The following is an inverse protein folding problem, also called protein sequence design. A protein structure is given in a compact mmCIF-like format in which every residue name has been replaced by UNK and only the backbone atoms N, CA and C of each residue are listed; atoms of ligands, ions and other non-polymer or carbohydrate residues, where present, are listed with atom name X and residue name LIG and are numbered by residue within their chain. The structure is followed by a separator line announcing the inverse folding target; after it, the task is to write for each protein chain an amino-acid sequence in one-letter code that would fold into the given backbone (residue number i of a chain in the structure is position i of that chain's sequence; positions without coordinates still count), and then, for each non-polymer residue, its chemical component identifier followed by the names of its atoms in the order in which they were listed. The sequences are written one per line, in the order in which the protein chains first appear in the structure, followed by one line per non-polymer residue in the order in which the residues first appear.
data_IF_259033706570
#
_entry.id   IF_259033706570
#
_cell.length_a   1.000
_cell.length_b   1.000
_cell.length_c   1.000
_cell.angle_alpha   90.00
_cell.angle_beta   90.00
_cell.angle_gamma   90.00
#
_symmetry.space_group_name_H-M   'P 1'
#
loop_
_entity.id
_entity.type
_entity.pdbx_description
1 polymer ?
#
# COMPACT_ATOMS: atom_id res chain seq x y z
N UNK A 1 13.42 -8.44 -22.52
CA UNK A 1 13.33 -9.40 -21.46
C UNK A 1 13.37 -11.09 -21.81
N UNK A 2 13.50 -12.16 -22.05
CA UNK A 2 13.48 -13.37 -22.07
C UNK A 2 13.67 -13.60 -24.18
N UNK A 3 14.89 -12.88 -24.32
CA UNK A 3 14.99 -13.36 -25.95
C UNK A 3 15.77 -14.54 -25.74
N UNK A 4 14.89 -15.58 -25.99
CA UNK A 4 15.77 -16.78 -26.67
C UNK A 4 16.80 -16.37 -27.73
N UNK A 5 17.95 -17.17 -27.57
CA UNK A 5 19.35 -17.06 -28.55
C UNK A 5 19.02 -17.59 -29.70
N UNK A 6 18.78 -17.10 -30.76
CA UNK A 6 18.19 -17.34 -31.90
C UNK A 6 19.51 -17.37 -32.96
N UNK A 7 18.95 -18.48 -34.10
CA UNK A 7 19.97 -18.40 -34.94
C UNK A 7 20.02 -16.91 -35.75
N UNK A 8 21.07 -16.33 -36.77
CA UNK A 8 20.86 -14.68 -37.16
C UNK A 8 19.49 -15.65 -38.47
N UNK A 9 18.70 -13.89 -38.08
CA UNK A 9 17.49 -14.19 -39.17
C UNK A 9 17.96 -14.43 -40.30
N UNK A 10 17.14 -15.25 -41.26
CA UNK A 10 17.29 -15.17 -42.62
C UNK A 10 16.99 -14.42 -43.45
N UNK A 11 17.53 -14.17 -45.01
CA UNK A 11 17.54 -13.01 -45.56
C UNK A 11 16.01 -12.13 -46.02
N UNK A 12 15.28 -12.83 -45.86
CA UNK A 12 13.86 -12.58 -46.27
C UNK A 12 13.33 -11.29 -44.90
N UNK A 13 13.79 -12.14 -43.62
CA UNK A 13 12.97 -11.64 -42.45
C UNK A 13 13.99 -10.56 -41.77
N UNK A 14 15.66 -10.24 -42.16
CA UNK A 14 16.02 -9.56 -42.49
C UNK A 14 15.67 -8.00 -43.46
N UNK A 15 15.22 -8.15 -44.21
CA UNK A 15 14.34 -7.46 -45.22
C UNK A 15 13.39 -6.70 -44.99
N UNK A 16 12.01 -7.60 -44.09
CA UNK A 16 10.85 -7.39 -43.62
C UNK A 16 11.49 -6.40 -42.47
N UNK A 17 12.66 -6.91 -41.44
CA UNK A 17 12.75 -5.81 -40.40
C UNK A 17 13.25 -4.11 -40.68
N UNK A 18 14.24 -3.99 -41.86
CA UNK A 18 14.48 -3.11 -42.77
C UNK A 18 13.16 -2.51 -43.29
N UNK A 19 12.74 -2.84 -43.68
CA UNK A 19 11.55 -2.11 -44.33
C UNK A 19 10.62 -1.85 -43.20
N UNK A 20 10.02 -2.30 -42.22
CA UNK A 20 9.33 -2.08 -40.94
C UNK A 20 10.21 -0.77 -40.10
N UNK A 21 12.25 -0.92 -40.24
CA UNK A 21 12.65 0.36 -39.72
C UNK A 21 12.33 1.51 -40.46
N UNK A 22 12.48 1.28 -42.05
CA UNK A 22 12.15 2.21 -42.58
C UNK A 22 11.09 3.38 -42.15
N UNK A 23 9.55 2.51 -43.06
CA UNK A 23 8.33 2.93 -42.45
C UNK A 23 8.36 3.49 -40.95
N UNK A 24 8.97 3.07 -39.85
CA UNK A 24 9.05 3.54 -38.44
C UNK A 24 9.79 4.76 -38.28
N UNK A 25 10.88 5.36 -39.33
CA UNK A 25 11.78 6.29 -39.52
C UNK A 25 10.44 7.68 -40.03
N UNK A 26 10.33 6.72 -41.07
CA UNK A 26 9.46 7.92 -41.99
C UNK A 26 8.06 8.67 -40.75
N UNK A 27 7.54 7.65 -40.22
CA UNK A 27 6.41 7.83 -39.40
C UNK A 27 7.26 8.64 -38.98
N UNK A 28 7.74 8.85 -37.63
CA UNK A 28 8.47 9.66 -36.68
C UNK A 28 9.04 10.90 -37.13
N UNK A 29 9.63 11.45 -38.26
CA UNK A 29 10.16 12.47 -38.91
C UNK A 29 9.08 13.23 -39.47
N UNK A 30 8.01 12.33 -39.87
CA UNK A 30 6.98 13.35 -40.18
C UNK A 30 6.20 13.85 -39.05
N UNK A 31 5.91 12.94 -37.86
CA UNK A 31 5.45 13.40 -36.33
C UNK A 31 6.05 14.55 -35.77
N UNK A 32 7.62 14.40 -35.86
CA UNK A 32 8.07 15.32 -35.05
C UNK A 32 8.72 16.63 -36.02
N UNK A 33 7.98 16.47 -37.32
CA UNK A 33 7.81 17.71 -38.20
C UNK A 33 6.74 18.42 -38.19
N UNK A 34 5.49 18.16 -37.56
CA UNK A 34 4.37 18.74 -36.81
C UNK A 34 3.31 18.31 -38.05
N UNK A 35 2.91 16.98 -38.03
CA UNK A 35 1.98 16.75 -38.36
C UNK A 35 0.40 16.97 -38.51
N UNK A 36 -0.55 17.75 -39.26
CA UNK A 36 -1.70 17.98 -38.32
C UNK A 36 -2.59 17.16 -37.72
N UNK A 37 -3.45 17.11 -37.05
CA UNK A 37 -4.33 16.02 -35.82
C UNK A 37 -4.60 14.74 -36.19
N UNK A 38 -5.54 14.94 -37.73
CA UNK A 38 -5.75 13.71 -38.07
C UNK A 38 -4.66 12.78 -38.67
N UNK A 39 -3.53 13.29 -39.48
CA UNK A 39 -2.49 12.55 -39.89
C UNK A 39 -1.75 12.30 -38.32
N UNK A 40 -1.70 12.88 -37.47
CA UNK A 40 -0.94 12.17 -36.08
C UNK A 40 -1.67 11.02 -35.40
N UNK A 41 -3.17 11.21 -35.78
CA UNK A 41 -3.80 9.72 -34.58
C UNK A 41 -3.32 8.12 -36.00
N UNK A 42 -3.34 8.60 -37.23
CA UNK A 42 -3.23 7.68 -38.05
C UNK A 42 -1.54 7.06 -37.53
N UNK A 43 -0.26 7.82 -37.93
CA UNK A 43 0.48 7.87 -37.81
C UNK A 43 1.32 7.09 -36.28
N UNK A 44 0.77 8.05 -35.05
CA UNK A 44 1.04 6.97 -33.79
C UNK A 44 0.55 6.13 -33.97
N UNK A 45 -0.92 5.66 -34.29
CA UNK A 45 -1.52 4.50 -34.30
C UNK A 45 -0.84 3.32 -35.03
N UNK A 46 -0.31 3.38 -36.32
CA UNK A 46 0.75 2.39 -36.53
C UNK A 46 2.20 2.42 -35.67
N UNK A 47 2.81 3.35 -35.60
CA UNK A 47 3.81 2.99 -34.44
C UNK A 47 3.95 2.03 -33.35
N UNK A 48 2.65 2.49 -32.59
CA UNK A 48 2.49 2.04 -30.84
C UNK A 48 1.45 0.61 -31.38
N UNK A 49 1.12 0.39 -32.43
CA UNK A 49 0.36 -0.81 -32.47
C UNK A 49 1.98 -1.78 -32.73
N UNK A 50 2.83 -1.24 -32.99
CA UNK A 50 4.23 -1.94 -32.98
C UNK A 50 4.92 -2.28 -31.54
N UNK A 51 5.33 -1.11 -31.58
CA UNK A 51 5.82 -0.62 -29.99
C UNK A 51 4.79 0.32 -28.94
N UNK A 52 3.99 -0.53 -28.09
CA UNK A 52 3.52 0.87 -27.35
C UNK A 52 4.40 1.82 -26.37
N UNK A 53 5.63 1.49 -26.48
CA UNK A 53 6.57 2.11 -25.51
C UNK A 53 7.06 3.35 -26.26
N UNK A 54 6.64 3.73 -26.73
CA UNK A 54 7.25 5.09 -27.57
C UNK A 54 6.01 5.88 -26.64
N UNK A 55 7.22 6.29 -25.38
CA UNK A 55 6.22 7.46 -25.12
C UNK A 55 5.78 9.00 -25.99
N UNK A 56 6.69 9.78 -26.66
CA UNK A 56 6.28 10.61 -27.74
C UNK A 56 5.38 10.45 -28.42
N UNK A 57 4.79 9.16 -29.02
CA UNK A 57 3.65 9.17 -29.61
C UNK A 57 2.20 9.29 -28.49
N UNK A 58 2.35 8.55 -27.77
CA UNK A 58 1.39 8.91 -26.64
C UNK A 58 1.01 10.77 -26.45
N UNK A 59 2.03 11.03 -26.22
CA UNK A 59 1.78 12.49 -26.12
C UNK A 59 1.00 12.96 -27.72
N UNK A 60 1.55 13.13 -28.24
CA UNK A 60 1.10 13.46 -29.82
C UNK A 60 -0.23 13.00 -29.71
N UNK A 61 -0.35 12.06 -29.96
CA UNK A 61 -2.06 11.12 -29.51
C UNK A 61 -2.87 12.09 -29.07
N UNK A 62 -2.33 12.41 -27.47
CA UNK A 62 -3.27 13.37 -26.67
C UNK A 62 -3.57 14.44 -27.05
N UNK A 63 -2.63 15.16 -27.46
CA UNK A 63 -3.14 16.23 -28.02
C UNK A 63 -3.74 16.63 -29.46
N UNK A 64 -3.06 15.49 -30.24
CA UNK A 64 -4.04 15.82 -31.59
C UNK A 64 -5.93 14.94 -31.15
N UNK A 65 -5.79 14.00 -30.68
CA UNK A 65 -7.57 13.87 -29.69
C UNK A 65 -8.06 15.10 -29.09
N UNK A 66 -7.10 15.83 -28.37
CA UNK A 66 -7.89 17.02 -27.63
C UNK A 66 -8.34 18.01 -28.66
N UNK A 67 -7.73 17.93 -29.63
CA UNK A 67 -7.58 19.28 -31.09
C UNK A 67 -9.01 18.87 -31.51
N UNK A 68 -8.93 17.80 -32.18
CA UNK A 68 -10.21 17.38 -32.91
C UNK A 68 -11.61 16.59 -32.25
N UNK A 69 -11.43 16.84 -31.00
CA UNK A 69 -13.13 16.94 -30.34
C UNK A 69 -13.54 15.63 -30.70
N UNK A 70 -15.00 15.65 -30.36
CA UNK A 70 -15.97 14.55 -30.46
C UNK A 70 -15.72 13.36 -29.41
N UNK A 71 -16.70 12.47 -29.99
CA UNK A 71 -16.31 11.14 -29.14
C UNK A 71 -15.68 9.83 -29.49
N UNK A 72 -14.44 10.37 -28.75
CA UNK A 72 -13.45 9.32 -29.39
C UNK A 72 -13.11 8.54 -28.12
N UNK A 73 -13.81 8.24 -27.33
CA UNK A 73 -13.52 7.64 -26.13
C UNK A 73 -13.72 6.15 -26.61
N UNK A 74 -14.78 5.60 -26.82
CA UNK A 74 -14.67 4.06 -27.15
C UNK A 74 -13.83 3.77 -28.13
N UNK A 75 -13.54 3.65 -29.07
CA UNK A 75 -12.31 3.73 -29.96
C UNK A 75 -11.14 3.77 -30.01
N UNK A 76 -10.58 4.81 -29.20
CA UNK A 76 -9.15 5.21 -28.17
C UNK A 76 -9.21 4.15 -27.12
N UNK A 77 -10.44 3.26 -26.43
CA UNK A 77 -9.67 2.52 -25.39
C UNK A 77 -9.92 1.43 -26.11
N UNK A 78 -10.82 0.46 -27.38
CA UNK A 78 -10.82 -0.59 -28.07
C UNK A 78 -8.93 -0.28 -28.44
N UNK A 79 -8.40 0.77 -29.22
CA UNK A 79 -6.64 0.55 -29.55
C UNK A 79 -6.05 0.73 -28.75
N UNK A 80 -5.64 1.42 -27.63
CA UNK A 80 -4.90 0.93 -26.36
C UNK A 80 -5.43 -0.53 -25.38
N UNK A 81 -6.38 -0.74 -25.62
CA UNK A 81 -6.68 -3.03 -25.72
C UNK A 81 -5.89 -3.68 -26.57
N UNK A 82 -5.88 -2.86 -27.64
CA UNK A 82 -5.01 -3.52 -28.57
C UNK A 82 -3.42 -3.34 -28.45
N UNK A 83 -2.51 -2.00 -28.21
CA UNK A 83 -1.56 -2.52 -27.82
C UNK A 83 -1.02 -2.78 -26.38
N UNK A 84 -2.18 -3.19 -25.49
CA UNK A 84 -1.81 -4.21 -24.17
C UNK A 84 -1.71 -5.28 -24.59
N UNK A 85 -2.37 -5.47 -25.87
CA UNK A 85 -1.81 -7.06 -26.06
C UNK A 85 -0.69 -6.98 -26.83
N UNK A 86 -0.25 -6.40 -27.31
CA UNK A 86 1.35 -6.34 -27.65
C UNK A 86 2.40 -6.44 -26.78
N UNK A 87 2.00 -5.46 -25.52
CA UNK A 87 2.87 -5.22 -24.84
C UNK A 87 2.04 -4.92 -23.43
N UNK A 88 1.63 -6.38 -22.63
CA UNK A 88 0.36 -5.80 -21.29
C UNK A 88 1.44 -4.68 -19.95
N UNK A 89 2.71 -5.03 -20.48
CA UNK A 89 3.57 -4.31 -19.36
C UNK A 89 4.16 -2.94 -19.67
N UNK A 90 3.53 -2.47 -20.88
CA UNK A 90 3.70 -0.91 -21.05
C UNK A 90 3.10 0.01 -20.22
N UNK A 91 4.18 0.52 -19.36
CA UNK A 91 3.89 2.16 -18.65
C UNK A 91 2.95 2.88 -19.83
N UNK A 92 3.56 3.39 -20.78
CA UNK A 92 2.25 4.17 -22.18
C UNK A 92 0.87 3.59 -22.23
N UNK A 93 0.60 2.52 -22.57
CA UNK A 93 -0.36 2.39 -22.93
C UNK A 93 -1.20 2.30 -21.60
N UNK A 94 -1.28 2.01 -20.48
CA UNK A 94 -1.59 1.83 -19.00
C UNK A 94 -2.00 3.25 -18.89
N UNK A 95 -1.21 4.12 -18.76
CA UNK A 95 -1.37 6.02 -18.49
C UNK A 95 -2.13 6.36 -18.94
N UNK A 96 -2.05 6.16 -20.78
CA UNK A 96 -3.00 6.19 -21.65
C UNK A 96 -4.39 6.39 -21.54
N UNK A 97 -4.73 4.87 -21.08
CA UNK A 97 -6.07 4.32 -20.95
C UNK A 97 -6.46 4.75 -19.67
N UNK A 98 -5.84 5.09 -18.93
CA UNK A 98 -6.14 6.20 -17.71
C UNK A 98 -6.68 7.37 -17.67
N UNK A 99 -5.60 8.15 -18.61
CA UNK A 99 -5.76 9.45 -19.23
C UNK A 99 -7.35 9.25 -19.98
N UNK A 100 -7.63 8.47 -21.02
CA UNK A 100 -8.62 7.92 -21.90
C UNK A 100 -10.17 7.84 -20.95
N UNK A 101 -10.24 7.41 -19.90
CA UNK A 101 -10.96 6.77 -19.05
C UNK A 101 -11.21 8.32 -18.06
N UNK A 102 -10.52 9.40 -17.61
CA UNK A 102 -10.56 10.57 -17.21
C UNK A 102 -11.33 11.47 -18.36
N UNK A 103 -11.36 11.33 -19.25
CA UNK A 103 -12.20 11.88 -20.23
C UNK A 103 -13.64 11.45 -20.57
N UNK A 104 -14.07 10.35 -19.69
CA UNK A 104 -15.46 9.68 -20.64
C UNK A 104 -17.01 10.18 -20.03
N UNK A 105 -17.86 10.93 -20.69
CA UNK A 105 -18.46 11.61 -20.40
C UNK A 105 -19.57 11.49 -18.79
N UNK A 106 -19.76 10.57 -18.46
CA UNK A 106 -20.56 10.27 -17.30
C UNK A 106 -19.77 8.10 -17.11
N UNK A 107 -19.40 7.64 -15.60
CA UNK A 107 -18.98 6.37 -15.57
C UNK A 107 -19.02 5.76 -16.62
N UNK A 108 -18.57 5.01 -17.77
CA UNK A 108 -18.39 4.10 -18.58
C UNK A 108 -17.45 2.81 -17.94
N UNK A 109 -16.99 2.97 -17.16
CA UNK A 109 -15.66 2.52 -16.89
C UNK A 109 -15.28 1.19 -16.00
N UNK A 110 -16.17 1.04 -15.64
CA UNK A 110 -16.13 -0.67 -14.00
C UNK A 110 -16.11 -2.00 -14.93
N UNK A 111 -17.20 -2.11 -15.76
CA UNK A 111 -17.18 -3.48 -16.34
C UNK A 111 -16.24 -3.72 -17.14
N UNK A 112 -16.37 -3.55 -18.34
CA UNK A 112 -15.86 -3.69 -19.35
C UNK A 112 -13.98 -3.78 -18.62
N UNK A 113 -13.80 -2.45 -18.00
CA UNK A 113 -12.23 -2.45 -17.58
C UNK A 113 -11.34 -3.31 -16.61
N UNK A 114 -12.66 -4.46 -15.51
CA UNK A 114 -12.48 -5.09 -14.47
C UNK A 114 -12.56 -6.37 -15.71
N UNK A 115 -13.46 -6.60 -16.51
CA UNK A 115 -12.82 -7.68 -17.39
C UNK A 115 -12.43 -7.66 -18.31
N UNK A 116 -11.17 -6.52 -18.41
CA UNK A 116 -9.71 -6.74 -19.18
C UNK A 116 -8.53 -6.89 -18.42
N UNK A 117 -8.98 -6.42 -16.80
CA UNK A 117 -8.06 -6.91 -15.80
C UNK A 117 -8.12 -8.22 -15.43
N UNK A 118 -9.19 -8.87 -15.23
CA UNK A 118 -9.41 -10.33 -14.89
C UNK A 118 -8.80 -11.19 -15.59
N UNK A 119 -8.95 -10.75 -17.24
CA UNK A 119 -8.13 -11.46 -18.41
C UNK A 119 -6.60 -11.45 -18.32
N UNK A 120 -6.32 -9.88 -18.11
CA UNK A 120 -5.13 -9.83 -17.74
C UNK A 120 -4.67 -11.02 -16.69
N UNK A 121 -5.08 -10.57 -15.52
CA UNK A 121 -5.06 -11.72 -14.84
C UNK A 121 -4.70 -13.08 -14.62
N UNK A 122 -5.49 -13.28 -15.46
CA UNK A 122 -6.09 -14.74 -15.58
C UNK A 122 -4.67 -14.92 -16.54
N UNK A 123 -3.84 -14.49 -17.61
CA UNK A 123 -2.98 -14.30 -18.07
C UNK A 123 -1.27 -14.88 -17.51
N UNK A 124 -1.44 -13.56 -16.67
CA UNK A 124 -0.47 -13.22 -15.74
C UNK A 124 -0.53 -12.63 -14.26
N UNK A 125 -0.89 -13.50 -13.14
CA UNK A 125 -1.26 -12.97 -12.53
C UNK A 125 -0.70 -12.26 -11.51
N UNK A 126 0.79 -12.01 -12.19
CA UNK A 126 1.70 -10.83 -11.63
C UNK A 126 2.07 -9.72 -12.01
N UNK A 127 0.86 -9.21 -12.92
CA UNK A 127 0.91 -8.44 -13.82
C UNK A 127 0.53 -7.09 -13.06
N UNK A 128 1.16 -6.42 -12.54
CA UNK A 128 1.28 -5.53 -11.07
C UNK A 128 0.59 -4.33 -11.91
N UNK A 129 0.59 -3.96 -13.32
CA UNK A 129 -0.11 -3.09 -14.15
C UNK A 129 -1.44 -3.32 -14.08
N UNK A 130 -1.69 -4.51 -13.94
CA UNK A 130 -3.11 -4.60 -14.36
C UNK A 130 -3.59 -4.27 -12.80
N UNK A 131 -3.31 -5.33 -11.61
CA UNK A 131 -3.51 -4.68 -10.66
C UNK A 131 -3.37 -3.45 -9.94
N UNK A 132 -2.92 -2.37 -10.57
CA UNK A 132 -2.27 -1.13 -10.14
C UNK A 132 -3.99 -0.85 -10.93
N UNK A 133 -4.15 -0.63 -12.17
CA UNK A 133 -5.08 -0.16 -12.96
C UNK A 133 -6.55 -0.74 -11.68
N UNK A 134 -6.78 -1.82 -11.99
CA UNK A 134 -7.94 -2.84 -10.98
C UNK A 134 -8.31 -1.83 -10.25
N UNK A 135 -6.97 -1.24 -8.96
CA UNK A 135 -6.99 -0.60 -7.69
C UNK A 135 -7.53 0.60 -7.70
N UNK A 136 -7.41 1.51 -8.73
CA UNK A 136 -7.98 2.86 -9.35
C UNK A 136 -9.67 2.66 -9.41
N UNK A 137 -9.58 1.29 -10.32
CA UNK A 137 -11.56 1.54 -10.71
C UNK A 137 -12.44 1.14 -9.57
N UNK A 138 -11.80 0.47 -8.49
CA UNK A 138 -12.86 -0.16 -6.99
C UNK A 138 -12.33 0.97 -6.30
N UNK A 139 -11.33 1.74 -6.57
CA UNK A 139 -11.19 3.10 -5.37
C UNK A 139 -12.92 3.52 -4.89
N UNK A 140 -12.77 3.66 -3.86
CA UNK A 140 -14.11 4.06 -3.30
C UNK A 140 -15.46 2.96 -2.99
N UNK A 141 -14.97 1.97 -3.56
CA UNK A 141 -15.89 0.75 -3.46
C UNK A 141 -16.01 0.04 -2.30
N UNK A 142 -17.03 -0.93 -1.84
CA UNK A 142 -17.04 -1.61 -0.54
C UNK A 142 -15.92 -2.76 -0.70
N UNK A 143 -15.00 -2.94 -0.01
CA UNK A 143 -13.47 -3.40 0.12
C UNK A 143 -13.74 -5.15 0.04
N UNK A 144 -15.12 -5.48 0.53
CA UNK A 144 -15.67 -7.17 0.88
C UNK A 144 -15.65 -7.68 -0.61
N UNK A 145 -16.21 -6.87 -1.66
CA UNK A 145 -15.79 -7.20 -2.69
C UNK A 145 -14.34 -8.02 -3.81
N UNK A 146 -13.72 -7.13 -3.46
CA UNK A 146 -12.54 -6.70 -4.05
C UNK A 146 -11.72 -8.40 -2.46
N UNK A 147 -11.82 -8.25 -1.81
CA UNK A 147 -11.73 -9.44 -0.44
C UNK A 147 -11.95 -10.41 -1.16
N UNK A 148 -13.21 -10.57 -1.26
CA UNK A 148 -14.25 -12.38 -2.18
C UNK A 148 -13.08 -12.34 -3.29
N UNK A 149 -13.03 -11.06 -4.48
CA UNK A 149 -12.46 -11.77 -5.55
C UNK A 149 -10.88 -11.98 -5.40
N UNK A 150 -10.04 -11.36 -4.26
CA UNK A 150 -8.41 -11.67 -3.93
C UNK A 150 -8.76 -13.37 -3.26
N UNK A 151 -9.56 -13.42 -2.46
CA UNK A 151 -9.89 -14.43 -2.14
C UNK A 151 -10.00 -15.73 -3.28
N UNK A 152 -10.70 -15.73 -3.91
CA UNK A 152 -11.68 -16.44 -4.99
C UNK A 152 -9.99 -17.02 -6.13
N UNK A 153 -8.79 -16.22 -6.05
CA UNK A 153 -7.38 -16.22 -6.62
C UNK A 153 -6.63 -16.82 -5.69
N UNK A 154 -6.27 -16.63 -4.79
CA UNK A 154 -5.78 -17.38 -3.56
C UNK A 154 -6.22 -19.05 -3.46
N UNK A 155 -7.21 -19.36 -3.48
CA UNK A 155 -8.32 -20.51 -3.46
C UNK A 155 -7.70 -21.44 -4.78
N UNK A 156 -7.30 -20.55 -6.39
CA UNK A 156 -6.61 -21.39 -7.40
C UNK A 156 -5.30 -21.36 -7.07
N UNK A 157 -4.88 -20.62 -6.45
CA UNK A 157 -3.47 -20.65 -6.75
C UNK A 157 -2.75 -19.70 -5.47
N UNK A 158 -2.50 -20.38 -4.19
CA UNK A 158 -1.78 -19.82 -3.18
C UNK A 158 -0.47 -19.26 -2.54
N UNK A 159 0.09 -19.38 -4.11
CA UNK A 159 1.33 -18.53 -4.39
C UNK A 159 1.44 -17.03 -5.14
N UNK A 160 0.12 -16.84 -5.17
CA UNK A 160 -0.18 -15.56 -6.17
C UNK A 160 -0.16 -14.50 -4.86
N UNK A 161 1.49 -13.94 -5.24
CA UNK A 161 1.79 -12.92 -3.80
C UNK A 161 0.70 -11.89 -4.16
N UNK A 162 0.65 -11.04 -5.20
CA UNK A 162 0.20 -10.14 -6.30
C UNK A 162 -1.43 -10.40 -5.41
N UNK A 163 -2.17 -11.12 -5.08
CA UNK A 163 -3.24 -11.20 -4.60
C UNK A 163 -3.31 -11.28 -3.28
N UNK A 164 -2.62 -11.43 -2.45
CA UNK A 164 -2.06 -11.34 -0.68
C UNK A 164 -1.77 -9.92 -0.64
N UNK A 165 -0.92 -9.34 -1.56
CA UNK A 165 -0.37 -8.36 -1.08
C UNK A 165 -1.83 -7.12 -1.27
N UNK A 166 -2.58 -7.52 -2.30
CA UNK A 166 -3.94 -7.03 -2.79
C UNK A 166 -5.00 -6.53 -1.26
N UNK A 167 -4.67 -8.19 -1.04
CA UNK A 167 -5.85 -8.13 0.29
C UNK A 167 -5.25 -7.41 1.74
N UNK A 168 -3.46 -7.53 1.68
CA UNK A 168 -3.27 -6.70 2.75
C UNK A 168 -3.39 -5.08 2.95
N UNK A 169 -3.28 -4.36 1.16
CA UNK A 169 -3.47 -3.43 1.02
C UNK A 169 -5.13 -2.75 1.27
N UNK A 170 -6.55 -3.50 0.93
CA UNK A 170 -8.05 -3.59 1.29
C UNK A 170 -7.95 -3.68 3.02
N UNK A 171 -7.17 -4.40 3.87
CA UNK A 171 -7.11 -4.55 5.25
C UNK A 171 -6.76 -3.28 5.65
N UNK A 172 -5.95 -2.88 5.11
CA UNK A 172 -5.23 -1.44 5.69
C UNK A 172 -6.32 0.17 5.90
N UNK A 173 -5.90 0.38 7.57
CA UNK A 173 -6.98 1.68 8.43
C UNK A 173 -7.11 2.20 7.08
N UNK A 174 -8.22 2.93 6.94
CA UNK A 174 -8.09 3.96 6.54
C UNK A 174 -7.50 5.54 6.85
N UNK A 175 -6.40 6.02 5.66
CA UNK A 175 -5.77 6.96 6.53
C UNK A 175 -6.23 8.00 6.62
N UNK A 176 -7.25 8.49 6.99
CA UNK A 176 -7.50 9.42 7.55
C UNK A 176 -8.00 9.56 9.03
N UNK A 177 -8.23 8.60 9.85
CA UNK A 177 -7.92 8.77 11.18
C UNK A 177 -6.26 9.04 11.65
N UNK A 178 -6.18 10.40 12.35
CA UNK A 178 -5.87 11.18 12.62
C UNK A 178 -4.28 10.52 13.83
N UNK A 179 -3.52 10.99 13.51
CA UNK A 179 -2.15 10.59 13.91
C UNK A 179 -2.02 9.89 15.60
N UNK A 180 -1.82 8.49 15.31
CA UNK A 180 -0.92 7.65 16.26
C UNK A 180 -1.43 6.59 16.66
N UNK A 181 -2.62 6.26 15.96
CA UNK A 181 -3.30 4.55 16.12
C UNK A 181 -2.90 4.00 14.53
N UNK A 182 -1.99 3.17 13.97
CA UNK A 182 -2.10 2.27 13.25
C UNK A 182 -3.06 1.14 13.35
N UNK A 183 -3.79 1.78 13.00
CA UNK A 183 -5.48 0.95 13.49
C UNK A 183 -5.09 -0.29 13.12
N UNK A 184 -5.13 -1.21 14.55
CA UNK A 184 -5.13 -2.60 14.54
C UNK A 184 -6.43 -3.38 13.60
N UNK A 185 -5.99 -4.40 13.55
CA UNK A 185 -7.08 -4.98 12.76
C UNK A 185 -7.94 -5.60 13.68
N UNK A 186 -9.53 -5.40 13.37
CA UNK A 186 -10.31 -5.74 14.66
C UNK A 186 -9.96 -7.83 14.53
N UNK A 187 -10.45 -8.20 15.58
CA UNK A 187 -9.65 -9.27 16.10
C UNK A 187 -10.86 -10.38 15.41
N UNK A 188 -11.80 -10.44 14.91
CA UNK A 188 -12.15 -11.50 14.34
C UNK A 188 -12.04 -11.45 12.86
N UNK A 189 -11.86 -10.48 12.64
CA UNK A 189 -10.84 -10.14 11.58
C UNK A 189 -9.38 -10.41 11.12
N UNK A 190 -8.65 -10.41 12.07
CA UNK A 190 -7.45 -11.13 12.69
C UNK A 190 -7.81 -12.33 12.49
N UNK A 191 -8.27 -13.03 13.47
CA UNK A 191 -8.73 -14.86 13.52
C UNK A 191 -9.09 -15.12 11.73
N UNK A 192 -9.59 -14.74 10.90
CA UNK A 192 -10.59 -15.04 9.70
C UNK A 192 -8.52 -15.14 8.77
N UNK A 193 -8.41 -13.71 8.99
CA UNK A 193 -6.86 -13.66 8.06
C UNK A 193 -5.78 -15.05 8.79
N UNK A 194 -5.60 -15.23 9.75
CA UNK A 194 -4.29 -15.86 10.27
C UNK A 194 -5.32 -17.66 10.13
N UNK A 195 -6.74 -17.80 9.82
CA UNK A 195 -7.14 -19.35 9.62
C UNK A 195 -7.07 -19.36 8.31
N UNK A 196 -6.98 -17.98 6.96
CA UNK A 196 -6.71 -18.31 5.98
C UNK A 196 -5.68 -18.33 5.43
N UNK A 197 -4.49 -17.68 5.81
CA UNK A 197 -3.17 -17.64 5.98
C UNK A 197 -2.29 -19.07 6.22
N UNK A 198 -2.95 -19.74 7.42
CA UNK A 198 -2.07 -20.66 8.05
C UNK A 198 -2.72 -22.31 7.13
N UNK A 199 -4.04 -22.36 6.46
CA UNK A 199 -4.45 -22.54 5.54
C UNK A 199 -3.17 -23.34 4.45
N UNK A 200 -2.73 -21.96 3.52
CA UNK A 200 -2.18 -21.86 2.67
C UNK A 200 -0.78 -22.39 3.09
N UNK A 201 0.25 -21.89 4.27
CA UNK A 201 1.07 -22.46 4.67
C UNK A 201 1.08 -23.84 5.01
N UNK A 202 0.15 -24.69 5.52
CA UNK A 202 0.03 -25.87 5.49
C UNK A 202 -0.12 -26.55 4.17
N UNK A 203 -0.41 -25.97 3.19
CA UNK A 203 -1.21 -26.88 1.92
C UNK A 203 0.76 -26.56 1.12
N UNK A 204 1.07 -25.13 0.90
CA UNK A 204 2.63 -24.93 0.54
C UNK A 204 3.31 -24.85 1.38
N UNK A 205 4.43 -25.32 2.01
CA UNK A 205 5.15 -24.66 3.56
C UNK A 205 6.44 -23.74 2.80
N UNK A 206 6.63 -24.27 1.75
CA UNK A 206 8.00 -23.44 0.38
C UNK A 206 7.54 -22.07 -0.34
N UNK A 207 6.14 -21.93 0.01
CA UNK A 207 5.80 -20.77 -0.30
C UNK A 207 6.21 -19.44 0.04
N UNK A 208 6.70 -18.59 0.27
CA UNK A 208 7.01 -17.37 0.47
C UNK A 208 6.03 -16.41 0.49
N UNK A 209 5.14 -16.03 0.31
CA UNK A 209 4.13 -15.68 -0.19
C UNK A 209 3.25 -15.18 1.28
N UNK A 210 2.39 -16.23 1.25
CA UNK A 210 1.92 -16.71 2.63
C UNK A 210 2.50 -16.71 3.62
N UNK A 211 3.74 -16.60 3.73
CA UNK A 211 4.46 -16.61 4.84
C UNK A 211 4.97 -14.79 4.81
N UNK A 212 5.43 -14.49 4.45
CA UNK A 212 5.12 -12.63 4.06
C UNK A 212 4.10 -12.39 4.65
N UNK A 213 3.24 -12.67 4.19
CA UNK A 213 1.65 -12.26 4.57
C UNK A 213 1.18 -12.27 6.14
N UNK A 214 1.52 -13.13 6.62
CA UNK A 214 1.24 -13.96 7.95
C UNK A 214 2.50 -13.07 8.65
N UNK A 215 3.65 -12.29 8.67
CA UNK A 215 4.52 -10.94 9.03
C UNK A 215 4.10 -10.45 9.14
N UNK A 216 3.10 -9.69 7.94
CA UNK A 216 2.80 -8.15 7.56
C UNK A 216 1.23 -8.39 8.90
N UNK A 217 0.62 -9.31 8.72
CA UNK A 217 -0.77 -9.60 9.27
C UNK A 217 -0.43 -9.29 11.03
N UNK A 218 0.14 -10.22 11.49
CA UNK A 218 1.20 -10.04 12.91
C UNK A 218 0.91 -8.56 13.18
N UNK A 219 1.51 -7.67 11.98
CA UNK A 219 2.49 -6.36 12.48
C UNK A 219 1.08 -5.23 12.71
N UNK A 220 -0.42 -5.85 12.11
CA UNK A 220 -1.25 -5.05 12.57
C UNK A 220 -2.35 -5.53 13.80
N UNK A 221 -1.41 -6.33 14.47
CA UNK A 221 -2.10 -6.56 16.04
C UNK A 221 -1.17 -6.65 16.93
N UNK A 222 -0.50 -5.21 16.76
CA UNK A 222 0.70 -5.05 17.89
C UNK A 222 0.01 -5.50 19.03
N UNK A 223 0.22 -5.54 19.87
CA UNK A 223 0.14 -5.67 21.68
C UNK A 223 -0.02 -4.41 22.22
N UNK A 224 -1.05 -3.99 23.03
CA UNK A 224 -1.21 -2.25 23.64
C UNK A 224 0.28 -2.30 24.08
N UNK A 225 0.66 -0.66 23.86
CA UNK A 225 1.72 -0.67 25.22
C UNK A 225 1.44 -1.10 26.68
N UNK A 226 2.37 -1.71 27.07
CA UNK A 226 2.19 -1.83 28.43
C UNK A 226 3.44 -1.31 29.52
N UNK A 227 3.31 -1.24 30.69
CA UNK A 227 3.80 -1.08 31.72
C UNK A 227 5.03 -2.31 31.62
N UNK A 228 6.36 -2.21 31.88
CA UNK A 228 7.58 -3.05 31.62
C UNK A 228 7.83 -3.00 33.06
N UNK A 229 8.59 -1.47 33.55
CA UNK A 229 9.00 -1.36 34.50
C UNK A 229 8.61 -0.02 35.30
N UNK A 230 8.70 0.27 36.45
CA UNK A 230 8.99 0.89 37.17
C UNK A 230 9.59 1.24 37.95
N UNK A 231 10.37 2.88 38.47
CA UNK A 231 11.49 2.67 38.69
C UNK A 231 11.63 4.26 39.66
N UNK A 232 12.00 4.11 40.84
CA UNK A 232 12.24 5.33 41.78
C UNK A 232 13.65 5.70 41.99
N UNK A 233 13.72 6.75 41.81
CA UNK A 233 15.42 7.77 41.88
C UNK A 233 14.86 8.22 43.31
N UNK A 234 15.12 8.19 44.22
CA UNK A 234 15.39 8.84 45.29
C UNK A 234 16.24 10.09 45.69
N UNK A 235 17.69 10.17 45.38
CA UNK A 235 18.67 11.39 45.23
C UNK A 235 17.41 12.26 43.95
N UNK A 236 17.09 12.04 43.03
CA UNK A 236 16.31 12.88 42.07
C UNK A 236 15.24 13.01 42.27
N UNK A 237 14.36 12.99 43.23
CA UNK A 237 13.05 12.82 43.54
C UNK A 237 12.49 12.57 42.13
N UNK A 238 12.54 11.85 41.45
CA UNK A 238 11.68 10.98 40.29
C UNK A 238 11.25 9.85 40.03
N UNK A 239 10.27 9.19 39.63
CA UNK A 239 9.44 8.16 39.18
C UNK A 239 9.80 8.29 37.32
N UNK A 240 10.32 7.22 37.09
CA UNK A 240 10.46 7.13 35.62
C UNK A 240 9.62 5.51 35.80
N UNK A 241 8.82 5.46 34.31
CA UNK A 241 7.46 4.90 33.93
C UNK A 241 8.79 3.79 32.28
N UNK A 242 8.70 2.71 32.25
CA UNK A 242 9.05 2.29 31.05
C UNK A 242 7.58 1.56 30.11
N UNK A 243 7.77 1.88 29.17
CA UNK A 243 6.87 1.28 27.82
C UNK A 243 7.35 -0.04 27.37
N UNK A 244 6.90 -0.93 26.77
CA UNK A 244 6.86 -1.95 25.81
C UNK A 244 7.42 -1.07 24.32
N UNK A 245 6.70 -0.21 24.34
CA UNK A 245 6.72 0.73 23.44
C UNK A 245 6.25 1.97 23.18
N UNK A 246 7.24 3.07 22.26
CA UNK A 246 6.65 4.49 22.23
C UNK A 246 5.13 5.11 22.80
N UNK A 247 4.91 5.76 23.91
CA UNK A 247 3.60 6.04 24.17
C UNK A 247 3.27 7.74 24.11
N UNK A 248 2.86 8.12 23.85
CA UNK A 248 2.63 9.86 24.13
C UNK A 248 1.31 10.31 25.07
N UNK A 249 2.05 10.21 26.33
CA UNK A 249 0.69 10.87 27.36
C UNK A 249 0.47 12.41 27.19
N UNK A 250 -0.65 12.35 27.27
CA UNK A 250 -1.29 13.69 27.41
C UNK A 250 -0.74 14.76 28.60
N UNK A 251 -0.55 15.73 28.97
CA UNK A 251 -0.44 16.51 30.10
C UNK A 251 -1.62 16.92 30.65
N UNK A 252 -2.71 16.97 30.01
CA UNK A 252 -3.98 17.55 29.90
C UNK A 252 -5.01 16.47 30.85
N UNK A 253 -4.78 15.23 30.03
CA UNK A 253 -5.46 14.24 31.05
C UNK A 253 -4.58 13.08 30.75
N UNK A 254 -3.74 12.23 31.83
CA UNK A 254 -2.92 11.45 31.78
C UNK A 254 -3.54 9.98 31.78
N UNK A 255 -3.24 9.02 30.78
CA UNK A 255 -3.76 8.23 30.76
C UNK A 255 -2.78 7.30 31.82
N UNK A 256 -1.74 7.84 32.21
CA UNK A 256 -0.55 7.16 33.35
C UNK A 256 -1.13 7.85 34.59
N UNK A 257 -1.01 7.54 35.57
CA UNK A 257 -1.64 7.72 36.51
C UNK A 257 -0.74 6.83 37.43
N UNK A 258 -0.36 7.80 38.58
CA UNK A 258 0.51 7.09 39.73
C UNK A 258 0.39 7.39 41.28
N UNK A 259 -0.36 6.56 41.94
CA UNK A 259 -0.35 6.76 43.30
C UNK A 259 0.44 6.38 44.01
N UNK A 260 0.87 7.51 45.02
CA UNK A 260 2.20 7.53 46.39
C UNK A 260 0.71 7.18 47.44
N UNK A 261 1.33 6.34 48.26
CA UNK A 261 0.60 5.99 49.50
C UNK A 261 -0.61 6.57 49.55
N UNK A 262 -1.74 6.16 48.52
CA UNK A 262 -3.02 6.40 48.23
C UNK A 262 -3.18 8.54 47.56
N UNK A 263 -1.95 8.60 47.40
CA UNK A 263 -2.55 10.37 47.12
C UNK A 263 -1.94 10.23 45.35
N UNK A 264 -2.58 10.84 44.50
CA UNK A 264 -2.36 10.90 43.54
C UNK A 264 -1.31 11.55 42.80
N UNK A 265 0.13 11.63 41.99
CA UNK A 265 1.03 12.51 41.96
C UNK A 265 0.42 13.36 41.15
N UNK A 266 0.50 15.09 41.35
CA UNK A 266 0.00 15.78 40.48
C UNK A 266 1.32 16.48 39.86
N UNK A 267 2.19 15.94 39.36
CA UNK A 267 3.15 16.72 38.74
C UNK A 267 3.17 16.15 36.90
N UNK A 268 3.55 17.12 36.25
CA UNK A 268 3.12 16.68 35.03
C UNK A 268 3.90 15.73 34.05
N UNK A 269 3.85 14.57 33.64
CA UNK A 269 4.88 13.52 33.02
C UNK A 269 5.34 14.62 32.11
N UNK A 270 6.81 14.09 32.13
CA UNK A 270 7.64 14.49 30.77
C UNK A 270 8.28 13.37 30.28
N UNK A 271 8.49 13.17 29.00
CA UNK A 271 9.15 12.38 28.16
C UNK A 271 11.13 12.59 28.62
N UNK A 272 11.72 10.95 28.93
CA UNK A 272 13.04 10.95 29.31
C UNK A 272 13.42 11.53 27.96
N UNK A 273 13.50 12.16 26.92
CA UNK A 273 14.32 12.97 26.18
C UNK A 273 13.99 14.56 26.05
N UNK A 274 12.62 14.76 27.09
CA UNK A 274 12.65 16.19 27.17
C UNK A 274 11.55 16.83 26.57
N UNK A 275 10.96 15.65 25.21
CA UNK A 275 10.09 16.73 23.93
C UNK A 275 8.88 15.99 24.11
N UNK A 276 7.55 16.69 23.74
CA UNK A 276 6.43 16.40 23.38
C UNK A 276 6.43 15.27 22.35
N UNK A 277 6.86 13.82 22.09
CA UNK A 277 6.68 13.08 21.58
C UNK A 277 6.71 11.82 22.16
N UNK A 278 6.14 11.10 21.02
CA UNK A 278 6.28 9.42 21.88
C UNK A 278 7.56 8.72 22.27
N UNK A 279 7.48 8.27 23.39
CA UNK A 279 8.71 7.88 24.24
C UNK A 279 8.28 6.73 24.94
N UNK A 280 9.78 5.97 24.86
CA UNK A 280 9.24 4.49 26.24
C UNK A 280 9.57 4.86 27.17
N UNK A 281 10.07 5.99 27.71
CA UNK A 281 10.43 6.27 29.03
C UNK A 281 9.77 7.70 29.43
N UNK A 282 8.76 8.04 30.69
CA UNK A 282 7.75 8.69 31.26
C UNK A 282 8.56 9.33 32.61
N UNK A 283 8.66 10.33 32.63
CA UNK A 283 9.06 11.13 34.03
C UNK A 283 8.36 11.40 34.75
N UNK A 284 7.75 11.82 36.23
CA UNK A 284 7.20 12.06 36.94
C UNK A 284 7.82 12.99 38.10
N UNK A 285 8.18 13.98 38.87
CA UNK A 285 8.80 14.00 40.34
C UNK A 285 7.67 13.66 40.92
N UNK A 286 8.51 13.28 42.14
CA UNK A 286 8.16 12.73 43.45
C UNK A 286 7.87 13.44 44.59
N UNK A 287 6.89 13.97 45.63
CA UNK A 287 7.08 14.44 46.67
C UNK A 287 8.53 13.78 47.60
N UNK A 288 8.84 14.34 48.29
CA UNK A 288 10.01 14.08 49.06
C UNK A 288 9.61 12.90 49.70
N UNK A 289 10.15 11.39 49.85
CA UNK A 289 9.82 10.24 50.26
C UNK A 289 9.42 10.47 51.84
N UNK A 290 8.92 9.79 52.88
CA UNK A 290 8.77 9.54 54.38
C UNK A 290 10.27 8.49 54.32
N UNK A 291 11.01 9.09 55.47
CA UNK A 291 12.35 8.28 56.30
C UNK A 291 11.99 7.21 56.57
N UNK A 292 10.86 7.40 57.39
CA UNK A 292 10.54 6.80 58.62
C UNK A 292 9.43 5.17 58.37
N UNK A 293 9.02 5.60 57.37
CA UNK A 293 7.94 4.10 57.08
C UNK A 293 8.15 3.63 55.62
N UNK A 294 7.74 2.32 55.16
CA UNK A 294 7.76 2.10 53.72
C UNK A 294 6.64 2.69 52.82
N UNK A 295 6.66 3.03 52.18
CA UNK A 295 5.94 3.75 51.09
C UNK A 295 5.28 3.12 49.85
N UNK A 296 4.29 3.22 49.77
CA UNK A 296 3.61 2.62 48.65
C UNK A 296 3.62 3.18 47.21
N UNK A 297 3.55 3.16 45.99
CA UNK A 297 3.93 3.69 44.70
C UNK A 297 3.10 2.87 43.84
N UNK A 298 1.37 2.75 43.75
CA UNK A 298 0.84 2.74 42.37
C UNK A 298 1.27 3.15 40.89
N UNK A 299 1.26 2.25 39.90
CA UNK A 299 1.34 3.00 38.45
C UNK A 299 0.34 2.21 37.82
N UNK A 300 -0.34 3.04 37.02
CA UNK A 300 -1.90 2.54 36.13
C UNK A 300 -1.83 2.97 35.01
N UNK A 301 -2.03 2.26 33.79
CA UNK A 301 -1.83 2.89 32.72
C UNK A 301 -3.06 2.18 31.72
N UNK A 302 -4.22 3.25 31.62
CA UNK A 302 -5.84 3.32 31.21
C UNK A 302 -5.72 2.23 29.82
N UNK A 303 -4.96 1.96 29.14
CA UNK A 303 -4.76 0.90 28.05
C UNK A 303 -4.00 -0.27 28.45
N UNK A 304 -4.00 -0.79 29.36
CA UNK A 304 -2.99 -1.26 30.12
C UNK A 304 -3.90 -2.13 31.72
N UNK A 305 -4.70 -2.02 32.38
CA UNK A 305 -5.18 -2.52 33.04
C UNK A 305 -4.75 -3.27 34.31
N UNK A 306 -3.35 -3.80 33.78
CA UNK A 306 -2.26 -4.09 34.82
C UNK A 306 -1.90 -3.02 35.24
N UNK A 307 -1.99 -3.63 36.74
CA UNK A 307 -1.96 -2.70 37.96
C UNK A 307 0.22 -3.07 38.36
N UNK A 308 0.85 -2.25 38.74
CA UNK A 308 2.07 -2.11 39.16
C UNK A 308 2.40 -1.15 40.35
N UNK A 309 2.73 -1.99 41.09
CA UNK A 309 3.23 -1.53 42.43
C UNK A 309 4.37 -1.91 42.63
N UNK A 310 5.25 -0.96 43.29
CA UNK A 310 6.46 -0.63 44.12
C UNK A 310 6.46 -0.39 45.48
N UNK A 311 7.04 -0.49 46.55
CA UNK A 311 7.36 -0.69 48.12
C UNK A 311 8.86 0.09 47.82
N UNK A 312 8.69 1.13 48.41
CA UNK A 312 9.94 1.78 48.72
C UNK A 312 9.91 1.71 50.37
N UNK A 313 11.56 0.64 50.53
CA UNK A 313 11.62 0.61 51.81
C UNK A 313 12.35 1.61 52.52
N UNK A 314 12.85 1.79 54.01
CA UNK A 314 13.18 3.30 54.38
C UNK A 314 14.89 3.18 54.05
#
# INVERSE_FOLDING_TARGET
HGRLKLRPPDSARRRQREEKLRQYREAMDTLLGGAPPAQVLSLTGSVLAANPDVGTCWNLRRRALAALGGDWVPSELSFVAQCLGVNPKSYGAWHHRSWVLGHAPAPPAGREDLALCERLLAADSRNFHAWEHRRTLVAGQDPEAELAYAGALLSRDFSNFSAWHHRLRLLAPARNCGEGEAGALPPERLKEELELVQNAIFTDPTDQSAWVYLRCILSRAPPPPRVICVHIDREDETVAVIFSRPVKVNPECPELRAILNGSTLAGPWRSGEGRPRPSHTWLCPIPAPPNDSPAHLEVTWEPDHALREVTLQP
#
